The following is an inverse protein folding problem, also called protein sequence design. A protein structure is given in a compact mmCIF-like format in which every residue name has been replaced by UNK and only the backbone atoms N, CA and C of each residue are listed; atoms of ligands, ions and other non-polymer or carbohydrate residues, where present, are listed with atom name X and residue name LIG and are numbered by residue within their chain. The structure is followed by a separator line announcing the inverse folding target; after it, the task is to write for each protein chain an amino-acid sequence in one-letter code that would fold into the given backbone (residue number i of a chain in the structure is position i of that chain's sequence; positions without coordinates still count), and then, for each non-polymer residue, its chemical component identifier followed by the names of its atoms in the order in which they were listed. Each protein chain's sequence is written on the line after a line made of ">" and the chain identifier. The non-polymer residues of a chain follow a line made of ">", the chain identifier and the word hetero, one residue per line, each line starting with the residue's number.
data_IF_731117216305
#
_entry.id   IF_731117216305
#
_cell.length_a   1.000
_cell.length_b   1.000
_cell.length_c   1.000
_cell.angle_alpha   90.00
_cell.angle_beta   90.00
_cell.angle_gamma   90.00
#
_symmetry.space_group_name_H-M   'P 1'
#
loop_
_entity.id
_entity.type
_entity.pdbx_description
1 polymer ?
#
# COMPACT_ATOMS: atom_id res chain seq x y z
N UNK A 1 13.78 -1.99 -23.76
CA UNK A 1 13.09 -2.39 -22.55
C UNK A 1 13.99 -1.55 -21.43
N UNK A 2 12.86 -0.59 -20.52
CA UNK A 2 13.97 0.09 -19.78
C UNK A 2 13.82 -0.43 -18.68
N UNK A 3 14.72 -0.80 -17.83
CA UNK A 3 14.84 -1.49 -16.10
C UNK A 3 14.21 -0.60 -15.11
N UNK A 4 13.77 -0.77 -13.90
CA UNK A 4 12.88 -0.52 -12.81
C UNK A 4 14.06 0.31 -11.82
N UNK A 5 14.99 1.27 -12.41
CA UNK A 5 15.78 2.07 -11.45
C UNK A 5 15.89 2.99 -11.57
N UNK A 6 14.69 3.85 -10.97
CA UNK A 6 14.88 5.23 -10.65
C UNK A 6 13.66 5.60 -9.88
N UNK A 7 13.31 4.69 -8.85
CA UNK A 7 12.25 5.40 -7.98
C UNK A 7 12.62 6.63 -6.97
N UNK A 8 13.23 7.57 -7.78
CA UNK A 8 13.85 8.87 -7.41
C UNK A 8 13.66 9.83 -7.34
N UNK A 9 12.58 10.75 -7.09
CA UNK A 9 12.12 11.89 -7.41
C UNK A 9 10.64 11.75 -7.02
N UNK A 10 10.41 12.19 -5.40
CA UNK A 10 9.75 11.63 -4.49
C UNK A 10 9.80 13.84 -4.35
N UNK A 11 9.74 14.63 -4.87
CA UNK A 11 9.72 16.22 -5.00
C UNK A 11 9.35 17.07 -6.41
N UNK A 12 8.64 16.27 -7.30
CA UNK A 12 8.36 16.85 -8.71
C UNK A 12 6.70 17.01 -7.97
N UNK A 13 5.81 17.92 -7.99
CA UNK A 13 4.51 18.00 -7.91
C UNK A 13 4.09 17.35 -9.10
N UNK A 14 4.01 17.21 -10.32
CA UNK A 14 3.82 16.92 -11.67
C UNK A 14 3.58 15.27 -12.19
N UNK A 15 4.32 14.42 -11.03
CA UNK A 15 4.42 13.16 -11.32
C UNK A 15 3.48 12.50 -10.14
N UNK A 16 2.48 12.92 -10.02
CA UNK A 16 1.17 12.04 -9.14
C UNK A 16 1.34 10.47 -9.75
N UNK A 17 1.90 9.50 -9.10
CA UNK A 17 1.59 8.17 -8.63
C UNK A 17 0.20 7.35 -8.22
N UNK A 18 -0.52 7.39 -9.30
CA UNK A 18 -1.80 7.01 -8.78
C UNK A 18 -1.65 5.49 -8.05
N UNK A 19 -3.20 5.64 -7.69
CA UNK A 19 -3.65 4.23 -7.14
C UNK A 19 -3.81 3.00 -8.13
N UNK A 20 -4.18 3.63 -9.43
CA UNK A 20 -4.59 2.70 -10.59
C UNK A 20 -2.71 2.14 -10.92
N UNK A 21 -2.10 2.91 -10.98
CA UNK A 21 -0.80 2.93 -11.62
C UNK A 21 -0.67 1.96 -11.01
N UNK A 22 -0.27 1.81 -9.53
CA UNK A 22 0.52 1.32 -7.97
C UNK A 22 -0.26 -0.18 -8.44
N UNK A 23 -1.28 -0.26 -8.25
CA UNK A 23 -2.56 -1.43 -8.66
C UNK A 23 -1.89 -2.35 -9.99
N UNK A 24 -1.86 -1.58 -11.21
CA UNK A 24 -1.49 -2.47 -12.63
C UNK A 24 -0.29 -3.13 -12.71
N UNK A 25 0.40 -2.77 -11.65
CA UNK A 25 2.09 -2.72 -11.60
C UNK A 25 2.33 -3.26 -10.22
N UNK A 26 1.26 -4.32 -9.86
CA UNK A 26 1.18 -4.93 -9.04
C UNK A 26 1.96 -4.66 -7.18
N UNK A 27 2.13 -3.09 -7.65
CA UNK A 27 2.70 -2.65 -5.93
C UNK A 27 2.14 -2.90 -5.04
N UNK A 28 2.89 -3.26 -4.04
CA UNK A 28 2.60 -2.72 -2.37
C UNK A 28 2.80 -1.51 -1.85
N UNK A 29 1.73 -1.18 -0.98
CA UNK A 29 1.61 -0.07 -0.15
C UNK A 29 2.48 -0.42 1.17
N UNK A 30 3.22 0.13 1.93
CA UNK A 30 4.13 0.02 2.90
C UNK A 30 3.39 1.26 3.97
N UNK A 31 2.57 1.17 4.85
CA UNK A 31 2.14 2.53 5.64
C UNK A 31 3.63 2.48 7.41
N UNK A 32 3.72 2.85 7.44
CA UNK A 32 3.83 3.26 8.82
C UNK A 32 4.67 4.36 9.36
N UNK A 33 3.93 4.61 11.13
CA UNK A 33 3.92 5.62 11.26
C UNK A 33 5.12 5.66 12.29
N UNK A 34 5.47 7.12 12.01
CA UNK A 34 7.13 7.53 12.57
C UNK A 34 6.70 8.22 13.68
N UNK A 35 5.38 7.98 14.19
CA UNK A 35 5.42 8.59 16.10
C UNK A 35 5.01 7.03 16.47
N UNK A 36 4.89 6.42 15.93
CA UNK A 36 4.09 5.04 16.87
C UNK A 36 5.66 3.98 17.11
N UNK A 37 6.39 4.27 15.84
CA UNK A 37 7.38 3.21 15.60
C UNK A 37 7.18 1.88 15.26
N UNK A 38 5.95 1.54 15.15
CA UNK A 38 4.82 0.00 14.76
C UNK A 38 5.55 -0.59 13.48
N UNK A 39 5.89 -2.14 13.61
CA UNK A 39 6.03 -2.49 11.82
C UNK A 39 5.21 -1.84 11.03
N UNK A 40 5.73 -1.62 10.04
CA UNK A 40 4.93 -1.63 8.73
C UNK A 40 3.46 -2.16 8.06
N UNK A 41 2.44 -1.81 8.19
CA UNK A 41 1.23 -2.05 7.44
C UNK A 41 1.65 -2.46 6.28
N UNK A 42 1.26 -3.46 5.31
CA UNK A 42 1.76 -3.54 3.92
C UNK A 42 0.27 -4.11 3.27
N UNK A 43 0.12 -3.22 2.07
CA UNK A 43 -1.63 -3.90 1.77
C UNK A 43 -1.05 -3.60 -0.10
N UNK A 44 -2.06 -4.66 -0.64
CA UNK A 44 -2.06 -4.59 -2.31
C UNK A 44 -2.62 -3.49 -2.61
N UNK A 45 -2.04 -2.51 -3.58
CA UNK A 45 -2.69 -1.52 -4.30
C UNK A 45 -3.76 -1.86 -4.82
N UNK A 46 -4.12 -3.20 -5.67
CA UNK A 46 -5.33 -3.81 -5.74
C UNK A 46 -6.44 -4.06 -5.04
N UNK A 47 -6.18 -4.28 -4.03
CA UNK A 47 -7.58 -4.42 -2.53
C UNK A 47 -7.68 -2.80 -2.25
N UNK A 48 -5.97 -1.85 -2.31
CA UNK A 48 -6.46 -0.29 -1.71
C UNK A 48 -7.70 0.00 -2.40
N UNK A 49 -7.10 -0.16 -4.24
CA UNK A 49 -8.18 0.21 -5.11
C UNK A 49 -9.54 0.00 -5.01
N UNK A 50 -10.50 -1.16 -4.36
CA UNK A 50 -12.06 -1.51 -4.02
C UNK A 50 -12.23 -0.45 -3.40
N UNK A 51 -11.72 -0.18 -2.33
CA UNK A 51 -11.88 1.05 -1.13
C UNK A 51 -11.51 2.19 -1.18
N UNK A 52 -10.70 2.58 -2.17
CA UNK A 52 -10.08 4.06 -2.02
C UNK A 52 -10.34 4.72 -3.76
N UNK A 53 -10.43 5.63 -3.92
CA UNK A 53 -10.75 6.61 -5.14
C UNK A 53 -9.24 5.90 -5.98
N UNK A 54 -9.12 5.64 -7.30
CA UNK A 54 -8.30 5.37 -7.86
C UNK A 54 -7.65 6.47 -9.04
N UNK A 55 -7.79 7.38 -8.66
CA UNK A 55 -7.33 8.72 -8.96
C UNK A 55 -6.40 9.15 -8.37
N UNK A 56 -6.76 8.52 -6.58
CA UNK A 56 -6.30 9.50 -5.84
C UNK A 56 -4.23 9.09 -5.72
N UNK A 57 -3.46 9.90 -5.10
CA UNK A 57 -2.11 9.90 -4.77
C UNK A 57 -1.59 8.84 -3.76
N UNK A 58 -1.05 8.10 -4.24
CA UNK A 58 -0.65 6.27 -3.13
C UNK A 58 0.11 7.40 -1.89
N UNK A 59 0.92 8.57 -1.72
CA UNK A 59 2.04 8.72 -0.95
C UNK A 59 0.71 10.16 0.26
N UNK A 60 0.21 11.04 -0.81
CA UNK A 60 -0.58 12.23 0.05
C UNK A 60 -1.76 12.58 0.01
N UNK A 61 -3.03 12.78 0.54
CA UNK A 61 -3.09 11.84 1.90
C UNK A 61 -2.43 10.34 2.17
N UNK A 62 -1.74 10.16 3.27
CA UNK A 62 -2.20 8.56 3.40
C UNK A 62 -2.98 7.84 3.29
N UNK A 63 -3.06 6.36 3.07
CA UNK A 63 -4.44 5.66 3.08
C UNK A 63 -5.42 5.35 3.97
N UNK A 64 -4.84 5.25 4.92
CA UNK A 64 -5.39 5.67 6.37
C UNK A 64 -4.29 6.06 7.48
N UNK A 65 -5.57 6.43 8.32
CA UNK A 65 -4.54 7.09 9.44
C UNK A 65 -4.04 5.81 10.28
N UNK A 66 -2.63 6.37 11.60
CA UNK A 66 -2.35 5.26 12.11
C UNK A 66 -3.43 4.47 13.20
N UNK A 67 -3.34 3.50 13.16
CA UNK A 67 -4.78 2.53 13.86
C UNK A 67 -4.51 2.46 15.38
N UNK A 68 -3.42 3.03 15.91
CA UNK A 68 -2.73 3.44 17.50
C UNK A 68 -3.09 4.43 17.79
N UNK A 69 -2.47 5.53 16.88
CA UNK A 69 -2.37 6.90 17.57
C UNK A 69 -3.60 7.92 16.90
N UNK A 70 -4.23 7.19 15.59
CA UNK A 70 -4.93 8.23 14.79
C UNK A 70 -4.26 9.01 14.00
N UNK A 71 -3.24 9.47 14.05
CA UNK A 71 -2.60 10.47 13.35
C UNK A 71 -2.50 10.26 12.05
N UNK A 72 -2.61 11.03 10.83
CA UNK A 72 -2.63 10.64 9.45
C UNK A 72 -1.09 11.29 9.16
N UNK A 73 -0.81 12.95 9.66
CA UNK A 73 0.44 13.37 9.20
C UNK A 73 1.66 12.35 9.35
N UNK A 74 1.53 12.05 10.64
CA UNK A 74 3.11 11.08 11.21
C UNK A 74 3.32 9.56 10.07
N UNK A 75 2.46 9.59 9.02
CA UNK A 75 2.77 8.29 7.90
C UNK A 75 3.91 8.33 6.62
N UNK A 76 4.53 7.47 7.02
CA UNK A 76 5.26 7.26 5.66
C UNK A 76 4.52 6.09 4.90
N UNK A 77 4.86 6.76 3.87
CA UNK A 77 4.04 5.62 2.60
C UNK A 77 5.14 5.08 1.59
N UNK A 78 5.31 3.98 1.45
CA UNK A 78 7.00 3.72 0.48
C UNK A 78 6.27 2.48 -0.70
N UNK A 79 6.25 2.72 -1.31
CA UNK A 79 6.20 1.91 -2.73
C UNK A 79 7.25 0.82 -2.49
N UNK A 80 6.24 -0.37 -2.69
CA UNK A 80 8.00 -1.86 -3.64
C UNK A 80 6.78 -2.58 -4.17
N UNK A 81 7.67 -3.56 -5.22
CA UNK A 81 7.24 -4.38 -6.04
C UNK A 81 6.95 -5.29 -5.39
N UNK A 82 6.15 -6.36 -5.85
CA UNK A 82 5.80 -7.29 -5.16
C UNK A 82 6.63 -8.86 -5.77
N UNK A 83 8.09 -8.59 -4.63
CA UNK A 83 9.17 -9.06 -5.44
C UNK A 83 8.86 -11.11 -5.30
N UNK A 84 9.44 -11.63 -6.13
CA UNK A 84 9.16 -13.61 -6.19
C UNK A 84 9.66 -13.92 -4.78
N UNK A 85 10.69 -13.71 -4.10
CA UNK A 85 10.91 -14.08 -3.27
C UNK A 85 10.40 -13.65 -1.77
N UNK A 86 9.19 -12.51 -1.64
CA UNK A 86 9.08 -11.99 -0.42
C UNK A 86 7.34 -13.44 -0.64
N UNK A 87 7.20 -13.92 -1.89
CA UNK A 87 5.72 -14.43 -1.74
C UNK A 87 6.21 -15.45 -0.58
N UNK A 88 4.94 -15.98 0.12
CA UNK A 88 4.45 -16.85 1.10
C UNK A 88 5.41 -16.51 2.64
N UNK A 89 5.90 -15.43 2.52
CA UNK A 89 7.07 -14.96 3.69
C UNK A 89 6.29 -13.10 4.36
N UNK A 90 6.12 -12.38 3.54
CA UNK A 90 5.56 -11.34 3.84
C UNK A 90 3.58 -11.37 4.19
N UNK A 91 3.44 -10.99 5.32
CA UNK A 91 1.79 -10.28 5.51
C UNK A 91 1.36 -9.34 4.79
N UNK A 92 0.59 -9.57 4.09
CA UNK A 92 0.03 -8.59 3.51
C UNK A 92 -1.69 -8.34 4.31
N UNK A 93 -1.91 -6.90 4.43
CA UNK A 93 -3.41 -6.88 4.79
C UNK A 93 -3.96 -7.01 3.46
N UNK A 94 -5.45 -8.23 3.41
CA UNK A 94 -6.02 -8.50 2.16
C UNK A 94 -7.56 -7.56 2.65
N UNK A 95 -7.97 -7.41 1.71
CA UNK A 95 -9.12 -7.14 1.39
C UNK A 95 -9.84 -8.33 1.56
N UNK A 96 -10.70 -8.87 2.31
CA UNK A 96 -11.87 -9.64 2.70
C UNK A 96 -13.03 -9.55 2.09
N UNK A 97 -13.64 -8.74 2.46
CA UNK A 97 -15.31 -7.99 2.07
C UNK A 97 -15.01 -6.70 2.45
N UNK A 98 -16.22 -6.16 2.00
CA UNK A 98 -16.83 -4.64 2.29
C UNK A 98 -18.43 -5.12 2.58
N UNK A 99 -18.62 -5.13 4.00
CA UNK A 99 -20.17 -4.71 4.61
C UNK A 99 -20.65 -3.24 4.56
N UNK A 100 -20.57 -2.67 5.53
CA UNK A 100 -20.43 -1.16 6.24
C UNK A 100 -19.21 -0.92 5.71
N UNK A 101 -18.20 -1.29 6.45
CA UNK A 101 -16.58 -1.01 6.27
C UNK A 101 -15.65 -2.42 5.97
N UNK A 102 -14.76 -1.65 5.46
CA UNK A 102 -13.49 -2.54 4.57
C UNK A 102 -13.05 -3.64 5.75
N UNK A 103 -13.40 -4.62 5.81
CA UNK A 103 -12.80 -5.67 6.40
C UNK A 103 -11.74 -6.84 5.74
N UNK A 104 -10.15 -6.34 6.80
CA UNK A 104 -8.58 -6.68 6.37
C UNK A 104 -8.58 -7.86 7.25
N UNK A 105 -8.15 -8.78 5.97
CA UNK A 105 -7.47 -10.33 6.80
C UNK A 105 -5.82 -9.64 6.77
N UNK A 106 -4.52 -10.35 7.40
CA UNK A 106 -3.62 -11.12 7.24
C UNK A 106 -3.76 -11.89 6.88
N UNK A 107 -2.91 -11.71 5.92
CA UNK A 107 -3.00 -13.07 4.64
C UNK A 107 -1.33 -13.12 4.08
N UNK A 108 -0.74 -14.35 4.16
CA UNK A 108 0.93 -14.30 2.76
C UNK A 108 0.61 -13.93 1.79
N UNK A 109 1.52 -13.07 1.04
CA UNK A 109 1.07 -12.53 0.07
C UNK A 109 1.53 -14.19 -1.15
N UNK A 110 0.71 -13.94 -2.16
CA UNK A 110 0.21 -15.31 -2.60
C UNK A 110 -0.18 -16.71 -2.10
N UNK A 111 -0.70 -16.07 -1.00
CA UNK A 111 -1.71 -17.37 -0.47
C UNK A 111 -3.13 -16.72 -1.33
N UNK A 112 -3.50 -17.84 -1.94
CA UNK A 112 -4.89 -17.82 -2.96
C UNK A 112 -5.83 -17.97 -2.07
N UNK A 113 -6.79 -17.04 -2.14
CA UNK A 113 -8.28 -17.18 -1.36
C UNK A 113 -9.02 -18.06 -1.96
N UNK A 114 -8.92 -19.35 -1.23
CA UNK A 114 -10.08 -20.14 -1.22
C UNK A 114 -11.19 -20.14 -1.92
#
# INVERSE_FOLDING_TARGET
>A
MPTPHHLKNLAIPSNRYTLREAASQGQILSLRCLRCFRPPVLFLASDLLQVLDPGRDCFIPPPFPCSKCGDSDAIEVKLRPQEEAAVGRLVIRRLSHIKRVPVWRNERLGDRPA
#
